data_IF_170517650051
#
_entry.id   IF_170517650051
#
_cell.length_a   1.000
_cell.length_b   1.000
_cell.length_c   1.000
_cell.angle_alpha   90.00
_cell.angle_beta   90.00
_cell.angle_gamma   90.00
#
_symmetry.space_group_name_H-M   'P 1'
#
loop_
_entity.id
_entity.type
_entity.pdbx_description
1 polymer ?
#
# COMPACT_ATOMS: atom_id res chain seq x y z
N UNK A 1 4.85 33.61 -3.87
CA UNK A 1 4.04 34.26 -3.06
C UNK A 1 3.68 35.76 -4.40
N UNK A 2 2.64 35.61 -4.82
CA UNK A 2 2.44 36.55 -6.18
C UNK A 2 1.95 37.59 -5.90
N UNK A 3 1.27 38.68 -6.37
CA UNK A 3 1.17 40.16 -6.55
C UNK A 3 -0.54 39.74 -5.81
N UNK A 4 -0.84 38.73 -6.12
CA UNK A 4 -2.47 38.65 -5.57
C UNK A 4 -2.41 39.31 -3.50
N UNK A 5 -1.41 38.67 -3.26
CA UNK A 5 -1.46 38.81 -1.72
C UNK A 5 -1.05 40.03 -1.18
N UNK A 6 -0.07 40.93 -2.07
CA UNK A 6 0.28 42.54 -1.82
C UNK A 6 -1.23 43.00 -1.73
N UNK A 7 -1.63 42.68 -3.14
CA UNK A 7 -3.33 43.65 -3.49
C UNK A 7 -4.42 43.24 -2.33
N UNK A 8 -4.36 42.05 -1.87
CA UNK A 8 -5.33 41.53 -0.57
C UNK A 8 -4.75 42.43 0.57
N UNK A 9 -3.76 42.62 1.26
CA UNK A 9 -2.83 43.36 2.40
C UNK A 9 -3.11 44.68 2.22
N UNK A 10 -2.83 44.94 1.22
CA UNK A 10 -3.41 46.69 0.76
C UNK A 10 -4.89 46.98 0.70
N UNK A 11 -5.46 46.11 0.55
CA UNK A 11 -7.06 46.34 0.48
C UNK A 11 -7.92 45.91 2.18
N UNK A 12 -7.37 45.42 3.06
CA UNK A 12 -7.52 44.57 3.77
C UNK A 12 -7.28 45.89 5.11
N UNK A 13 -5.94 46.66 4.75
CA UNK A 13 -5.67 48.05 5.59
C UNK A 13 -5.81 49.07 5.02
N UNK A 14 -6.56 49.50 3.80
CA UNK A 14 -7.51 50.19 3.45
C UNK A 14 -9.09 50.61 4.22
N UNK A 15 -9.11 49.25 4.81
CA UNK A 15 -10.39 49.48 5.21
C UNK A 15 -10.59 49.91 6.82
N UNK A 16 -9.74 50.01 6.94
CA UNK A 16 -9.52 50.05 8.92
C UNK A 16 -9.01 51.05 9.52
N UNK A 17 -7.39 51.70 8.04
CA UNK A 17 -6.69 52.74 8.89
C UNK A 17 -6.76 53.75 7.61
N UNK A 18 -7.74 54.73 7.91
CA UNK A 18 -7.34 55.70 6.34
C UNK A 18 -6.32 56.84 6.05
N UNK A 19 -5.21 56.44 6.76
CA UNK A 19 -4.43 57.67 7.01
C UNK A 19 -3.01 57.02 6.47
N UNK A 20 -2.88 55.99 5.62
CA UNK A 20 -1.02 55.75 5.44
C UNK A 20 -0.60 55.68 3.78
N UNK A 21 -0.21 56.90 2.83
CA UNK A 21 -0.55 56.39 1.59
C UNK A 21 0.69 55.96 0.99
N UNK A 22 1.66 54.82 1.47
CA UNK A 22 2.83 54.00 0.47
C UNK A 22 3.48 52.75 1.06
N UNK A 23 3.44 51.79 -0.16
CA UNK A 23 3.95 50.24 0.00
C UNK A 23 5.11 50.37 1.05
N UNK A 24 6.22 51.65 0.52
CA UNK A 24 7.53 51.46 1.23
C UNK A 24 7.18 51.81 3.24
N UNK A 25 6.61 51.91 3.58
CA UNK A 25 5.74 52.35 5.06
C UNK A 25 5.60 51.00 5.53
N UNK A 26 5.36 50.04 4.50
CA UNK A 26 4.85 48.27 5.26
C UNK A 26 6.44 47.87 5.42
N UNK A 27 7.39 47.97 4.47
CA UNK A 27 8.55 47.09 4.93
C UNK A 27 9.21 47.46 5.95
N UNK A 28 8.96 48.86 6.23
CA UNK A 28 9.78 49.35 7.71
C UNK A 28 8.74 48.72 8.95
N UNK A 29 7.48 48.64 8.50
CA UNK A 29 6.39 47.95 9.49
C UNK A 29 6.87 46.59 9.99
N UNK A 30 7.30 45.79 9.50
CA UNK A 30 7.78 44.49 9.45
C UNK A 30 8.73 44.50 10.42
N UNK A 31 9.66 45.14 10.68
CA UNK A 31 11.27 45.19 11.11
C UNK A 31 10.56 45.44 12.88
N UNK A 32 9.49 46.05 13.26
CA UNK A 32 8.57 45.98 14.35
C UNK A 32 8.27 44.55 14.90
N UNK A 33 8.60 44.02 15.78
CA UNK A 33 8.32 42.53 15.90
C UNK A 33 6.99 42.56 16.97
N UNK A 34 6.42 43.26 17.55
CA UNK A 34 5.38 43.43 18.21
C UNK A 34 3.99 43.79 16.90
N UNK A 35 4.56 44.54 15.95
CA UNK A 35 3.77 45.10 15.04
C UNK A 35 3.41 43.70 13.75
N UNK A 36 4.27 42.99 14.04
CA UNK A 36 4.65 41.46 13.25
C UNK A 36 3.67 41.01 13.31
N UNK A 37 4.07 40.27 14.92
CA UNK A 37 3.68 39.56 15.32
C UNK A 37 1.89 39.64 15.56
N UNK A 38 1.18 40.94 15.47
CA UNK A 38 -0.36 41.69 15.60
C UNK A 38 -0.88 41.62 14.06
N UNK A 39 0.22 41.72 12.64
CA UNK A 39 -0.44 41.59 11.45
C UNK A 39 -0.19 40.20 11.05
N UNK A 40 0.53 39.13 11.76
CA UNK A 40 0.54 38.11 11.49
C UNK A 40 -0.42 37.00 12.53
N UNK A 41 -1.08 37.62 13.33
CA UNK A 41 -2.12 37.07 14.29
C UNK A 41 -4.04 37.21 13.46
N UNK A 42 -3.29 38.79 13.10
CA UNK A 42 -4.94 39.07 12.35
C UNK A 42 -4.60 38.40 11.22
N UNK A 43 -3.83 38.32 10.03
CA UNK A 43 -3.55 37.27 8.93
C UNK A 43 -4.49 36.31 9.37
N UNK A 44 -4.02 35.00 10.27
CA UNK A 44 -4.30 33.98 10.70
C UNK A 44 -6.36 33.93 10.96
N UNK A 45 -6.34 35.19 11.82
CA UNK A 45 -8.02 35.27 11.95
C UNK A 45 -8.57 35.89 10.17
N UNK A 46 -8.01 36.49 9.88
CA UNK A 46 -8.60 36.75 8.63
C UNK A 46 -8.74 35.93 7.41
N UNK A 47 -7.17 35.31 7.10
CA UNK A 47 -7.51 33.81 6.32
C UNK A 47 -8.85 32.84 7.35
N UNK A 48 -9.08 32.53 8.14
CA UNK A 48 -9.82 31.35 9.07
C UNK A 48 -10.94 32.43 9.19
N UNK A 49 -11.38 33.60 9.06
CA UNK A 49 -12.81 34.17 8.83
C UNK A 49 -13.42 34.11 7.24
N UNK A 50 -12.02 34.25 6.37
CA UNK A 50 -12.44 34.24 4.94
C UNK A 50 -12.65 32.60 4.48
N UNK A 51 -11.73 31.65 5.06
CA UNK A 51 -12.04 30.33 5.00
C UNK A 51 -12.96 29.73 5.33
N UNK A 52 -13.73 30.13 6.17
CA UNK A 52 -14.69 29.42 6.83
C UNK A 52 -16.32 30.24 6.08
N UNK A 53 -15.99 30.78 4.99
CA UNK A 53 -17.37 30.95 4.11
C UNK A 53 -17.45 30.05 3.09
N UNK A 54 -16.34 29.25 2.64
CA UNK A 54 -16.55 28.18 1.47
C UNK A 54 -15.78 26.71 2.12
N UNK A 55 -16.65 25.54 2.09
CA UNK A 55 -16.20 24.15 2.58
C UNK A 55 -14.85 23.80 2.39
N UNK A 56 -14.05 23.60 0.57
CA UNK A 56 -13.47 23.75 -0.06
C UNK A 56 -11.93 24.59 0.31
N UNK A 57 -12.27 25.94 0.74
CA UNK A 57 -11.45 26.88 1.65
C UNK A 57 -10.42 26.20 2.52
N UNK A 58 -11.20 26.26 3.63
CA UNK A 58 -11.77 25.19 5.23
C UNK A 58 -10.47 24.15 4.61
N UNK A 59 -11.41 23.24 3.89
CA UNK A 59 -10.23 21.94 3.40
C UNK A 59 -9.19 22.17 3.48
N UNK A 60 -9.02 23.00 1.82
CA UNK A 60 -7.47 23.61 1.70
C UNK A 60 -6.72 23.87 2.40
N UNK A 61 -7.28 24.78 3.73
CA UNK A 61 -6.44 25.54 4.98
C UNK A 61 -6.11 23.81 6.13
N UNK A 62 -7.05 22.99 6.00
CA UNK A 62 -6.76 22.16 7.03
C UNK A 62 -5.91 21.23 6.32
N UNK A 63 -5.78 21.05 5.03
CA UNK A 63 -4.21 20.00 4.70
C UNK A 63 -3.37 20.54 4.61
N UNK A 64 -3.32 22.19 4.08
CA UNK A 64 -1.92 22.36 4.09
C UNK A 64 -1.37 22.85 4.96
N UNK A 65 -1.70 23.04 6.39
CA UNK A 65 -1.27 23.71 7.62
C UNK A 65 -1.34 22.58 8.60
N UNK A 66 -1.90 21.73 8.54
CA UNK A 66 -1.49 20.17 10.08
C UNK A 66 -0.75 19.21 8.64
N UNK A 67 -0.21 19.54 7.43
CA UNK A 67 1.20 18.87 6.85
C UNK A 67 2.07 19.32 6.27
N UNK A 68 3.73 19.01 5.95
CA UNK A 68 4.35 20.03 5.62
C UNK A 68 4.81 18.90 3.94
N UNK A 69 4.17 17.44 4.13
CA UNK A 69 4.75 16.55 3.19
C UNK A 69 3.89 16.26 2.38
N UNK A 70 2.48 16.51 2.04
CA UNK A 70 1.37 16.50 1.04
C UNK A 70 1.18 17.47 -0.02
N UNK A 71 2.17 16.52 -1.20
CA UNK A 71 1.79 17.81 -2.19
C UNK A 71 1.10 18.24 -2.65
N UNK A 72 1.24 19.87 -3.30
CA UNK A 72 -0.17 20.69 -3.85
C UNK A 72 -0.90 20.04 -4.97
N UNK A 73 -0.60 19.62 -5.68
CA UNK A 73 -1.35 18.62 -6.40
C UNK A 73 -2.40 17.75 -5.89
N UNK A 74 -1.59 16.95 -4.86
CA UNK A 74 -2.36 16.05 -4.20
C UNK A 74 -3.69 16.68 -3.39
N UNK A 75 -3.39 17.40 -2.68
CA UNK A 75 -4.22 18.47 -2.06
C UNK A 75 -5.24 19.19 -3.15
N UNK A 76 -5.13 19.63 -4.24
CA UNK A 76 -5.94 20.42 -5.66
C UNK A 76 -7.00 18.89 -5.75
N UNK A 77 -6.67 17.76 -6.03
CA UNK A 77 -7.73 16.70 -6.34
C UNK A 77 -8.65 16.57 -5.44
N UNK A 78 -7.37 15.96 -3.72
CA UNK A 78 -8.38 15.61 -2.71
C UNK A 78 -9.80 16.71 -2.77
N UNK A 79 -9.19 18.13 -3.01
CA UNK A 79 -10.19 19.31 -2.35
C UNK A 79 -11.74 19.11 -3.55
N UNK A 80 -11.21 19.03 -4.92
CA UNK A 80 -11.81 18.58 -6.04
C UNK A 80 -13.06 17.12 -6.12
N UNK A 81 -12.14 16.42 -5.32
CA UNK A 81 -13.47 14.92 -5.23
C UNK A 81 -14.42 15.39 -3.73
N UNK A 82 -13.94 15.78 -2.96
CA UNK A 82 -14.44 16.28 -1.75
C UNK A 82 -15.92 17.54 -2.24
N UNK A 83 -15.90 18.85 -3.42
CA UNK A 83 -16.43 19.57 -3.55
C UNK A 83 -17.42 18.14 -5.04
N UNK A 84 -16.84 17.44 -4.96
CA UNK A 84 -17.90 16.55 -6.41
C UNK A 84 -18.67 15.71 -4.99
N UNK A 85 -18.09 15.41 -4.18
CA UNK A 85 -18.89 14.28 -3.12
C UNK A 85 -19.92 15.08 -2.91
N UNK A 86 -19.77 16.58 -2.30
CA UNK A 86 -20.75 17.32 -1.75
C UNK A 86 -21.57 17.45 -2.47
N UNK A 87 -21.44 17.49 -4.00
CA UNK A 87 -22.41 18.03 -5.20
C UNK A 87 -23.43 16.50 -5.24
N UNK A 88 -22.82 15.54 -5.32
CA UNK A 88 -23.47 14.10 -5.41
C UNK A 88 -24.60 14.26 -4.07
N UNK A 89 -24.36 14.89 -3.10
CA UNK A 89 -24.83 14.72 -1.40
C UNK A 89 -24.75 13.16 -1.56
N UNK A 90 -23.61 12.76 -1.46
CA UNK A 90 -22.98 11.49 -0.74
C UNK A 90 -22.64 11.37 0.87
N UNK A 91 -23.51 10.71 1.57
CA UNK A 91 -23.58 10.77 2.80
C UNK A 91 -22.14 10.21 3.11
N UNK A 92 -21.30 11.27 4.01
CA UNK A 92 -20.10 10.94 4.66
C UNK A 92 -19.89 11.40 6.06
N UNK A 93 -18.89 11.07 6.89
CA UNK A 93 -18.78 11.95 8.32
C UNK A 93 -17.39 12.77 7.78
N UNK A 94 -16.59 12.91 8.88
CA UNK A 94 -15.64 13.89 8.87
C UNK A 94 -14.58 13.61 8.96
N UNK A 95 -13.76 12.92 8.74
CA UNK A 95 -12.95 11.74 9.13
C UNK A 95 -12.43 11.44 7.41
N UNK A 96 -11.49 12.20 6.76
CA UNK A 96 -10.46 12.16 5.29
C UNK A 96 -9.35 11.28 5.64
N UNK A 97 -9.30 10.05 4.92
CA UNK A 97 -7.93 10.06 4.26
C UNK A 97 -7.34 9.73 2.96
N UNK A 98 -6.34 10.25 3.21
CA UNK A 98 -5.78 10.67 1.80
C UNK A 98 -4.39 9.61 1.49
N UNK A 99 -4.21 8.79 0.78
CA UNK A 99 -3.06 8.17 0.12
C UNK A 99 -2.55 8.57 -0.73
N UNK A 100 -1.18 9.15 -1.19
CA UNK A 100 -0.17 9.37 -2.13
C UNK A 100 0.16 7.90 -2.98
N UNK A 101 -0.26 7.28 -3.99
CA UNK A 101 0.89 6.16 -4.86
C UNK A 101 1.91 6.73 -5.10
N UNK A 102 1.74 7.87 -5.78
CA UNK A 102 3.18 8.82 -6.45
C UNK A 102 4.19 8.57 -5.56
N UNK A 103 4.02 8.62 -3.84
CA UNK A 103 5.73 8.11 -3.30
C UNK A 103 5.71 6.92 -3.38
N UNK A 104 6.79 6.71 -3.28
CA UNK A 104 7.77 5.57 -2.93
C UNK A 104 7.14 4.75 -1.46
N UNK A 105 6.77 3.40 -1.91
CA UNK A 105 6.30 2.71 -0.78
C UNK A 105 7.34 2.30 0.96
N UNK A 106 8.39 2.58 0.77
CA UNK A 106 9.11 3.00 1.93
C UNK A 106 9.38 4.66 2.55
N UNK A 107 8.26 5.35 2.00
CA UNK A 107 7.92 6.44 2.83
C UNK A 107 6.63 6.29 3.54
N UNK A 108 6.53 7.35 4.60
CA UNK A 108 4.91 7.44 5.11
C UNK A 108 3.90 8.43 3.32
N UNK A 109 2.46 7.39 3.34
CA UNK A 109 2.63 8.07 1.92
C UNK A 109 0.63 7.90 2.36
N UNK A 110 0.30 7.89 3.79
CA UNK A 110 -1.18 7.89 4.50
C UNK A 110 -1.15 9.02 5.20
N UNK A 111 -1.97 9.67 5.29
CA UNK A 111 -2.58 10.69 5.75
C UNK A 111 -3.85 10.18 6.61
N UNK A 112 -4.76 10.74 8.23
CA UNK A 112 -5.92 10.46 8.27
C UNK A 112 -6.14 11.67 8.60
N UNK A 113 -7.14 12.65 8.71
CA UNK A 113 -7.72 14.23 8.94
C UNK A 113 -8.96 13.77 10.03
N UNK A 114 -9.21 14.69 10.88
CA UNK A 114 -10.16 15.12 10.90
C UNK A 114 -10.83 16.34 10.56
N UNK A 115 -11.47 16.81 10.17
CA UNK A 115 -11.73 18.02 9.02
C UNK A 115 -12.83 18.83 10.22
N UNK A 116 -13.55 18.31 11.00
CA UNK A 116 -14.23 18.85 12.08
C UNK A 116 -13.33 19.71 12.91
N UNK A 117 -12.31 19.20 13.59
CA UNK A 117 -11.36 19.73 14.15
C UNK A 117 -10.07 20.21 14.29
N UNK A 118 -9.83 20.33 12.50
CA UNK A 118 -8.87 20.73 11.50
C UNK A 118 -8.07 19.99 12.19
N UNK A 119 -7.52 18.32 12.53
CA UNK A 119 -6.34 18.11 12.80
C UNK A 119 -5.48 17.07 12.02
N UNK A 120 -4.55 16.71 11.95
CA UNK A 120 -3.93 15.08 11.37
C UNK A 120 -3.80 14.26 12.44
N UNK A 121 -4.48 13.16 12.13
CA UNK A 121 -4.42 12.33 12.93
C UNK A 121 -3.54 11.24 13.19
N UNK A 122 -3.20 11.01 11.82
CA UNK A 122 -2.32 9.56 11.66
C UNK A 122 -1.51 10.30 10.09
N UNK A 123 -0.04 9.94 10.02
CA UNK A 123 0.86 10.05 9.13
C UNK A 123 1.54 8.92 9.09
N UNK A 124 1.75 7.43 8.27
CA UNK A 124 2.22 6.48 8.13
C UNK A 124 2.41 5.93 6.48
N UNK A 125 3.19 4.56 6.89
CA UNK A 125 3.56 3.33 5.83
C UNK A 125 1.75 3.02 4.89
N UNK A 126 1.67 3.32 4.24
CA UNK A 126 0.70 1.88 3.48
C UNK A 126 0.86 1.18 2.05
N UNK A 127 0.69 -0.41 1.89
CA UNK A 127 0.92 -0.96 0.84
C UNK A 127 0.15 -0.72 -0.20
N UNK A 128 0.65 -1.69 -1.40
CA UNK A 128 -0.29 -1.75 -2.51
C UNK A 128 -0.16 -3.25 -3.49
N UNK A 129 -1.13 -3.10 -3.94
CA UNK A 129 -1.08 -4.33 -4.86
C UNK A 129 0.30 -5.26 -5.55
N UNK A 130 0.55 -6.44 -5.35
CA UNK A 130 1.38 -6.70 -5.91
C UNK A 130 1.90 -6.41 -7.35
N UNK A 131 0.56 -6.59 -8.57
CA UNK A 131 0.61 -6.19 -9.53
C UNK A 131 0.91 -4.59 -9.62
N UNK A 132 0.55 -3.90 -8.71
CA UNK A 132 0.90 -2.29 -8.99
C UNK A 132 2.43 -1.66 -8.87
N UNK A 133 3.46 -2.58 -9.00
CA UNK A 133 4.80 -1.96 -8.81
C UNK A 133 5.72 -2.93 -7.49
N UNK A 134 6.45 -2.40 -7.34
CA UNK A 134 7.95 -3.09 -6.09
C UNK A 134 7.75 -1.89 -5.09
N UNK A 135 8.51 -0.72 -5.64
CA UNK A 135 9.05 0.40 -4.69
C UNK A 135 7.75 1.51 -4.92
N UNK A 136 8.05 1.62 -6.07
CA UNK A 136 7.19 2.78 -6.79
C UNK A 136 5.73 1.71 -7.43
N UNK A 137 4.57 2.64 -7.39
CA UNK A 137 3.09 2.00 -7.70
C UNK A 137 2.86 2.58 -9.02
N UNK A 138 3.36 1.64 -10.02
CA UNK A 138 3.05 2.61 -11.42
C UNK A 138 1.90 1.82 -12.41
N UNK A 139 0.86 1.18 -11.49
CA UNK A 139 -0.21 0.35 -12.32
C UNK A 139 -1.12 0.20 -11.57
N UNK A 140 -2.56 0.39 -12.40
CA UNK A 140 -3.53 0.26 -11.25
C UNK A 140 -4.52 -0.26 -12.00
N UNK A 141 -5.87 -1.32 -11.43
CA UNK A 141 -6.62 -1.54 -12.09
C UNK A 141 -8.17 -1.78 -11.14
N UNK A 142 -8.92 -1.60 -11.27
CA UNK A 142 -10.31 -2.02 -11.29
C UNK A 142 -10.93 -3.44 -11.87
N UNK A 143 -9.97 -4.17 -12.52
CA UNK A 143 -10.15 -5.67 -12.81
C UNK A 143 -10.49 -6.49 -11.90
N UNK A 144 -11.30 -7.92 -12.05
CA UNK A 144 -11.01 -8.58 -11.08
C UNK A 144 -9.82 -9.48 -11.27
N UNK A 145 -9.29 -9.87 -10.09
CA UNK A 145 -8.07 -10.89 -10.10
C UNK A 145 -6.78 -10.47 -10.67
N UNK A 146 -6.81 -8.81 -11.00
CA UNK A 146 -6.05 -7.88 -11.09
C UNK A 146 -4.78 -7.68 -10.44
N UNK A 147 -4.69 -8.04 -8.84
CA UNK A 147 -4.03 -8.04 -7.72
C UNK A 147 -3.04 -6.67 -7.85
N UNK A 148 -4.10 -5.43 -8.69
CA UNK A 148 -3.24 -4.18 -8.60
C UNK A 148 -4.69 -3.34 -7.71
N UNK A 149 -3.79 -2.30 -6.80
CA UNK A 149 -4.48 -1.43 -6.18
C UNK A 149 -5.50 -0.62 -7.83
N UNK A 150 -6.40 0.29 -6.84
CA UNK A 150 -7.62 1.05 -7.93
C UNK A 150 -7.78 2.28 -7.06
N UNK A 151 -7.31 2.91 -7.94
CA UNK A 151 -7.52 4.90 -7.57
C UNK A 151 -8.90 5.25 -7.15
N UNK A 152 -8.92 6.58 -7.13
CA UNK A 152 -10.54 7.43 -7.00
C UNK A 152 -10.93 7.29 -5.58
N UNK A 153 -11.62 8.04 -5.07
CA UNK A 153 -12.80 8.12 -3.98
C UNK A 153 -13.19 6.57 -3.60
N UNK A 154 -13.27 6.36 -2.26
CA UNK A 154 -13.90 4.86 -1.38
C UNK A 154 -14.33 5.55 -0.19
N UNK A 155 -15.40 5.06 0.34
CA UNK A 155 -16.22 5.22 1.48
C UNK A 155 -16.12 3.90 2.49
N UNK A 156 -15.82 3.93 3.39
CA UNK A 156 -15.44 3.49 4.74
C UNK A 156 -16.84 2.47 5.10
N UNK A 157 -17.13 1.02 5.02
CA UNK A 157 -18.13 0.73 5.83
C UNK A 157 -17.65 0.08 7.36
N UNK A 158 -18.32 -0.95 7.78
CA UNK A 158 -18.57 -1.72 9.35
C UNK A 158 -17.45 -2.17 8.85
N UNK A 159 -16.20 -2.03 9.83
CA UNK A 159 -14.92 -3.19 9.56
C UNK A 159 -15.59 -4.60 10.56
N UNK A 160 -14.98 -5.20 10.07
CA UNK A 160 -14.91 -6.57 10.49
C UNK A 160 -13.66 -7.85 10.87
N UNK A 161 -13.85 -8.74 11.51
CA UNK A 161 -12.61 -9.50 11.94
C UNK A 161 -12.49 -10.69 10.73
N UNK A 162 -11.27 -10.84 9.94
CA UNK A 162 -10.83 -11.61 9.19
C UNK A 162 -9.74 -11.87 8.98
N UNK A 163 -9.27 -12.59 8.23
CA UNK A 163 -8.34 -13.76 8.56
C UNK A 163 -6.91 -13.28 8.70
N UNK A 164 -6.68 -11.27 8.06
CA UNK A 164 -5.74 -10.28 8.03
C UNK A 164 -5.84 -9.64 9.76
N UNK A 165 -7.09 -10.51 10.55
CA UNK A 165 -7.12 -9.63 11.65
C UNK A 165 -8.21 -8.87 11.39
N UNK A 166 -8.36 -7.23 12.42
CA UNK A 166 -9.07 -6.32 12.02
C UNK A 166 -9.26 -5.47 10.92
N UNK A 167 -10.44 -5.95 10.33
CA UNK A 167 -9.91 -5.41 9.09
C UNK A 167 -11.10 -4.43 8.53
N UNK A 168 -11.18 -3.54 7.56
CA UNK A 168 -12.40 -3.07 7.31
C UNK A 168 -12.73 -2.53 5.44
N UNK A 169 -13.99 -2.73 5.50
CA UNK A 169 -14.75 -2.96 4.03
C UNK A 169 -14.63 -1.55 3.64
N UNK A 170 -14.11 -1.35 2.28
CA UNK A 170 -14.23 -0.47 1.44
C UNK A 170 -15.20 -0.15 0.31
N UNK A 171 -15.71 0.70 -0.20
CA UNK A 171 -17.02 0.63 -0.90
C UNK A 171 -16.21 1.70 -2.56
N UNK A 172 -15.78 1.08 -3.45
CA UNK A 172 -15.56 2.10 -4.25
C UNK A 172 -16.56 2.78 -5.21
N UNK A 173 -16.63 4.28 -4.80
CA UNK A 173 -17.28 5.37 -5.26
C UNK A 173 -17.25 5.69 -6.71
N UNK A 174 -15.78 5.53 -7.41
CA UNK A 174 -15.87 6.32 -8.41
C UNK A 174 -15.88 5.11 -9.95
N UNK A 175 -16.39 5.52 -10.27
CA UNK A 175 -17.70 4.23 -11.72
C UNK A 175 -16.10 4.23 -12.84
N UNK A 176 -15.89 2.83 -13.09
CA UNK A 176 -14.79 2.78 -13.43
C UNK A 176 -12.81 2.86 -12.98
N UNK A 177 -13.43 3.03 -12.26
CA UNK A 177 -11.94 3.31 -11.62
C UNK A 177 -11.68 2.50 -10.01
N UNK A 178 -12.61 2.19 -9.65
CA UNK A 178 -12.86 1.37 -8.37
C UNK A 178 -14.10 0.81 -8.16
N UNK A 179 -15.26 0.47 -8.94
CA UNK A 179 -16.62 0.29 -8.35
C UNK A 179 -16.60 -1.29 -8.28
N UNK A 180 -15.31 -2.17 -8.21
CA UNK A 180 -15.46 -3.40 -8.32
C UNK A 180 -14.87 -3.54 -7.02
N UNK A 181 -14.60 -2.38 -6.76
CA UNK A 181 -13.57 -2.74 -5.01
C UNK A 181 -14.48 -4.02 -3.51
N UNK A 182 -15.78 -3.84 -3.59
CA UNK A 182 -16.33 -4.78 -2.72
C UNK A 182 -16.48 -6.55 -3.76
N UNK A 183 -16.53 -6.14 -5.25
CA UNK A 183 -16.41 -7.46 -5.68
C UNK A 183 -15.32 -8.32 -5.84
N UNK A 184 -14.13 -7.21 -5.53
CA UNK A 184 -12.97 -7.77 -5.21
C UNK A 184 -12.17 -7.97 -4.07
N UNK A 185 -13.01 -8.03 -3.09
CA UNK A 185 -13.10 -8.18 -1.52
C UNK A 185 -11.95 -7.22 -0.99
N UNK A 186 -11.30 -5.62 -1.90
CA UNK A 186 -10.79 -4.42 -1.21
C UNK A 186 -10.97 -4.35 0.09
N UNK A 187 -10.14 -4.21 0.75
CA UNK A 187 -10.55 -3.98 2.39
C UNK A 187 -8.83 -3.16 2.94
N UNK A 188 -8.76 -2.61 3.56
CA UNK A 188 -8.16 -1.87 4.18
C UNK A 188 -7.43 -2.80 5.76
N UNK A 189 -6.45 -3.29 5.87
CA UNK A 189 -6.40 -4.51 6.92
C UNK A 189 -4.61 -3.83 7.47
N UNK A 190 -4.31 -4.39 8.72
CA UNK A 190 -2.57 -4.68 8.93
C UNK A 190 -1.68 -5.98 7.92
N UNK A 191 -0.61 -5.76 8.07
CA UNK A 191 0.31 -6.16 7.71
C UNK A 191 1.72 -6.52 8.33
N UNK A 192 2.46 -7.79 8.90
CA UNK A 192 3.70 -7.62 9.63
C UNK A 192 4.60 -7.26 8.49
N UNK A 193 4.50 -7.47 7.55
CA UNK A 193 5.05 -6.92 6.36
C UNK A 193 5.57 -5.15 6.23
N UNK A 194 4.73 -4.29 7.00
CA UNK A 194 4.06 -2.85 7.07
C UNK A 194 5.10 -2.05 8.03
N UNK A 195 6.19 -2.67 8.66
CA UNK A 195 6.86 -2.73 10.20
C UNK A 195 8.03 -1.65 9.40
N UNK A 196 8.25 -1.26 10.00
CA UNK A 196 9.69 0.05 9.80
C UNK A 196 11.03 -0.86 9.78
N UNK A 197 11.29 -1.53 10.64
CA UNK A 197 12.02 -2.69 10.44
C UNK A 197 11.88 -3.77 9.00
N UNK A 198 11.08 -4.19 8.73
CA UNK A 198 10.54 -4.18 7.87
C UNK A 198 11.10 -3.55 5.87
N UNK A 199 10.66 -2.21 6.14
CA UNK A 199 11.36 -1.48 5.37
C UNK A 199 13.01 -0.77 5.24
N UNK A 200 13.27 -1.13 6.17
CA UNK A 200 14.55 -0.74 6.57
C UNK A 200 15.27 -1.71 5.93
N UNK A 201 15.05 -2.91 6.02
CA UNK A 201 15.63 -4.04 6.01
C UNK A 201 15.56 -4.65 4.28
N UNK A 202 14.39 -4.50 4.29
CA UNK A 202 14.18 -4.22 2.51
C UNK A 202 13.95 -3.33 1.61
N UNK A 203 13.93 -2.34 1.60
CA UNK A 203 14.37 -0.96 1.11
C UNK A 203 12.94 -0.34 0.24
N UNK A 204 11.79 -1.41 0.88
CA UNK A 204 10.34 -1.52 0.28
C UNK A 204 9.24 -1.49 1.41
N UNK A 205 8.12 -1.63 1.51
CA UNK A 205 7.06 -1.95 2.33
C UNK A 205 6.87 -3.72 1.74
N UNK A 206 6.05 -4.37 2.01
CA UNK A 206 5.73 -6.00 2.08
C UNK A 206 4.17 -4.83 0.99
N UNK A 207 3.42 -5.89 -0.04
CA UNK A 207 2.74 -5.76 -1.03
C UNK A 207 1.40 -6.65 -0.53
N UNK A 208 0.35 -6.29 -0.85
CA UNK A 208 -0.64 -7.12 -0.53
C UNK A 208 -1.72 -7.54 -2.36
N UNK A 209 -2.89 -7.97 -2.45
CA UNK A 209 -3.39 -8.13 -3.65
C UNK A 209 -4.06 -7.50 -4.04
N UNK A 210 -4.09 -5.93 -3.71
CA UNK A 210 -4.67 -4.72 -4.50
C UNK A 210 -5.26 -4.01 -2.83
N UNK A 211 -5.60 -4.71 -1.90
CA UNK A 211 -5.57 -3.97 -0.38
C UNK A 211 -4.64 -2.93 0.25
N UNK A 212 -5.04 -1.58 0.71
CA UNK A 212 -4.09 -0.85 1.76
C UNK A 212 -3.74 -1.78 2.76
N UNK A 213 -2.33 -1.77 3.22
CA UNK A 213 -2.33 -2.08 4.17
C UNK A 213 -1.16 -1.55 4.82
N UNK A 214 -1.52 -1.67 6.18
CA UNK A 214 -1.29 -0.68 7.59
C UNK A 214 0.08 -1.28 8.22
N UNK A 215 0.74 -0.78 9.05
CA UNK A 215 1.45 -1.51 9.93
C UNK A 215 0.66 -1.98 10.94
N UNK A 216 1.17 -3.05 11.14
CA UNK A 216 -0.07 -3.95 12.65
C UNK A 216 -0.06 -3.58 14.07
N UNK A 217 1.26 -2.61 14.41
CA UNK A 217 1.08 -1.93 15.40
C UNK A 217 -0.04 -0.72 15.40
N UNK A 218 -0.22 0.14 14.07
CA UNK A 218 -1.06 1.28 14.18
C UNK A 218 -2.60 0.87 13.75
N UNK A 219 -3.10 -0.45 12.59
CA UNK A 219 -4.00 -0.50 11.97
C UNK A 219 -5.31 -0.61 12.85
N UNK A 220 -5.93 -1.03 13.55
CA UNK A 220 -6.46 -1.02 14.65
C UNK A 220 -6.79 0.05 15.08
N UNK A 221 -5.82 1.03 15.46
CA UNK A 221 -6.39 2.68 15.70
C UNK A 221 -6.78 3.32 15.35
N UNK A 222 -6.31 3.04 13.54
CA UNK A 222 -6.63 3.33 12.24
C UNK A 222 -7.87 3.55 11.96
N UNK A 223 -8.22 2.03 11.59
CA UNK A 223 -9.46 1.34 10.94
C UNK A 223 -10.71 1.76 12.23
N UNK A 224 -10.80 1.89 13.40
CA UNK A 224 -11.52 1.81 14.16
C UNK A 224 -11.76 3.75 14.35
N UNK A 225 -10.64 4.47 13.84
CA UNK A 225 -11.34 6.32 13.70
C UNK A 225 -11.82 6.14 12.05
N UNK A 226 -11.30 5.44 11.16
CA UNK A 226 -11.93 5.66 9.69
C UNK A 226 -13.04 4.85 9.37
N UNK A 227 -13.35 3.96 10.49
CA UNK A 227 -14.59 2.96 9.61
C UNK A 227 -16.16 4.12 10.27
N UNK A 228 -17.20 3.18 9.08
CA UNK A 228 -18.42 4.17 9.08
C UNK A 228 -18.69 5.42 8.51
N UNK A 229 -18.43 4.87 7.64
CA UNK A 229 -18.88 6.08 6.12
C UNK A 229 -17.53 7.23 6.28
N UNK A 230 -16.37 7.01 6.48
CA UNK A 230 -15.33 8.05 6.43
C UNK A 230 -15.55 8.05 5.22
N UNK A 231 -14.47 8.90 4.29
CA UNK A 231 -14.00 9.05 2.93
C UNK A 231 -12.26 8.47 3.07
N UNK A 232 -12.07 8.13 1.67
CA UNK A 232 -10.53 7.97 1.42
C UNK A 232 -10.48 8.26 0.31
N UNK A 233 -9.49 9.19 -0.37
CA UNK A 233 -8.99 9.49 -1.60
C UNK A 233 -7.47 8.41 -1.95
N UNK A 234 -7.54 8.14 -2.79
CA UNK A 234 -6.09 6.88 -3.29
C UNK A 234 -5.81 7.94 -4.14
N UNK A 235 -5.19 8.53 -4.71
CA UNK A 235 -4.26 9.38 -5.56
C UNK A 235 -2.91 9.01 -6.57
N UNK A 236 -3.07 8.81 -7.70
CA UNK A 236 -1.37 8.83 -8.31
C UNK A 236 -1.44 9.96 -9.64
N UNK A 237 -1.03 10.66 -10.14
CA UNK A 237 -0.89 11.55 -11.76
C UNK A 237 -1.13 10.56 -12.32
N UNK A 238 -2.61 10.54 -12.75
CA UNK A 238 -3.05 9.56 -14.13
C UNK A 238 -3.98 10.76 -15.04
N UNK A 239 -3.81 10.69 -15.81
CA UNK A 239 -4.68 11.74 -16.81
C UNK A 239 -5.71 10.79 -17.52
N UNK A 240 -5.87 9.45 -16.99
CA UNK A 240 -6.99 8.97 -17.60
C UNK A 240 -7.97 8.90 -16.30
N UNK A 241 -7.37 8.93 -14.93
CA UNK A 241 -8.38 9.61 -13.58
C UNK A 241 -9.05 10.73 -13.70
N UNK A 242 -7.97 11.56 -14.06
CA UNK A 242 -8.24 12.50 -14.27
C UNK A 242 -9.30 13.68 -14.98
N UNK A 243 -9.22 12.72 -16.10
CA UNK A 243 -10.12 13.51 -17.23
C UNK A 243 -11.46 12.56 -17.21
N UNK A 244 -11.50 11.52 -16.57
CA UNK A 244 -12.50 10.75 -16.72
C UNK A 244 -13.37 10.50 -15.61
N UNK A 245 -12.86 10.57 -14.21
CA UNK A 245 -13.48 10.29 -12.88
C UNK A 245 -14.62 11.43 -12.76
N UNK A 246 -15.69 10.68 -12.19
CA UNK A 246 -17.12 11.87 -12.07
C UNK A 246 -16.36 12.47 -10.53
N UNK A 247 -15.58 12.34 -9.92
CA UNK A 247 -15.48 12.92 -8.45
C UNK A 247 -14.01 14.18 -8.80
N UNK A 248 -13.44 14.27 -10.80
CA UNK A 248 -12.71 15.04 -10.45
C UNK A 248 -13.16 15.76 -11.67
N UNK A 249 -14.43 16.01 -12.03
CA UNK A 249 -14.94 16.38 -13.10
C UNK A 249 -16.71 16.80 -12.75
N UNK A 250 -16.88 16.63 -11.78
CA UNK A 250 -18.49 17.39 -11.53
C UNK A 250 -18.77 18.86 -11.25
N UNK A 251 -17.70 19.82 -11.88
CA UNK A 251 -18.30 20.76 -12.26
C UNK A 251 -18.35 21.35 -13.63
N UNK A 252 -17.39 20.42 -14.81
CA UNK A 252 -17.51 20.52 -16.07
C UNK A 252 -18.11 19.39 -16.88
N UNK A 253 -19.44 20.06 -17.89
CA UNK A 253 -19.60 19.19 -19.16
C UNK A 253 -18.44 18.64 -19.59
N UNK A 254 -17.74 17.75 -19.55
CA UNK A 254 -17.07 16.58 -20.59
C UNK A 254 -18.00 15.56 -21.23
N UNK A 255 -18.30 16.05 -22.58
CA UNK A 255 -18.63 15.15 -23.37
C UNK A 255 -17.77 14.02 -23.58
N UNK A 256 -17.92 12.75 -22.53
CA UNK A 256 -17.47 12.24 -22.64
C UNK A 256 -17.17 11.36 -24.18
N UNK A 257 -15.98 11.34 -24.44
CA UNK A 257 -15.58 10.66 -26.04
C UNK A 257 -14.42 9.07 -25.49
N UNK A 258 -15.21 8.40 -25.79
CA UNK A 258 -14.55 6.81 -25.33
C UNK A 258 -13.54 6.10 -26.11
N UNK A 259 -12.85 6.95 -26.00
CA UNK A 259 -11.24 6.03 -26.39
C UNK A 259 -11.02 5.53 -25.88
N UNK A 260 -11.26 4.08 -26.19
CA UNK A 260 -10.89 2.93 -25.74
C UNK A 260 -9.10 3.20 -25.63
N UNK A 261 -8.26 3.23 -24.60
CA UNK A 261 -7.02 3.72 -24.16
C UNK A 261 -6.99 1.83 -24.07
N UNK A 262 -6.61 1.17 -25.31
CA UNK A 262 -5.74 -0.35 -24.82
C UNK A 262 -4.35 -0.30 -23.77
N UNK A 263 -5.10 -1.45 -23.16
CA UNK A 263 -4.76 -1.26 -21.69
C UNK A 263 -3.01 -1.59 -22.01
N UNK A 264 -1.94 -0.87 -21.49
CA UNK A 264 -0.44 -0.82 -20.97
C UNK A 264 -0.20 -2.42 -21.60
N UNK A 265 -0.03 -3.41 -22.68
CA UNK A 265 0.78 -4.81 -22.44
C UNK A 265 1.29 -4.76 -21.19
N UNK A 266 0.61 -5.44 -20.00
CA UNK A 266 1.49 -6.28 -19.16
C UNK A 266 2.47 -7.17 -19.74
N UNK A 267 3.80 -6.74 -19.29
CA UNK A 267 4.73 -7.71 -19.45
C UNK A 267 3.95 -8.91 -18.38
N UNK A 268 3.64 -9.95 -18.36
CA UNK A 268 3.75 -10.66 -17.31
C UNK A 268 5.15 -11.00 -16.53
N UNK A 269 5.32 -10.71 -15.56
CA UNK A 269 6.59 -10.59 -14.82
C UNK A 269 7.07 -12.09 -14.99
N UNK A 270 7.78 -12.74 -15.30
CA UNK A 270 7.77 -13.91 -15.75
C UNK A 270 7.97 -14.53 -14.29
N UNK A 271 6.72 -15.42 -13.69
CA UNK A 271 7.15 -16.12 -12.49
C UNK A 271 7.39 -17.20 -11.97
N UNK A 272 8.81 -16.99 -11.18
CA UNK A 272 9.51 -18.07 -11.14
C UNK A 272 8.92 -19.24 -10.70
N UNK A 273 9.06 -20.25 -11.08
CA UNK A 273 8.81 -21.75 -10.78
C UNK A 273 9.27 -21.83 -9.20
N UNK A 274 8.42 -22.27 -8.22
CA UNK A 274 8.46 -22.99 -7.28
C UNK A 274 7.95 -24.45 -6.59
N UNK A 275 8.57 -24.86 -5.65
CA UNK A 275 8.46 -26.45 -5.74
C UNK A 275 7.53 -26.77 -4.52
N UNK A 276 7.24 -28.03 -5.37
CA UNK A 276 5.88 -28.55 -3.45
C UNK A 276 6.32 -29.90 -3.80
N UNK A 277 6.12 -30.58 -2.58
CA UNK A 277 6.17 -32.33 -1.86
C UNK A 277 5.38 -32.65 -1.67
N UNK A 278 4.75 -34.13 -2.05
CA UNK A 278 3.34 -34.51 -1.64
C UNK A 278 3.79 -35.72 -0.18
N UNK A 279 2.91 -35.01 0.91
CA UNK A 279 3.16 -36.12 2.04
C UNK A 279 1.55 -36.49 2.36
N UNK A 280 1.52 -37.38 1.78
CA UNK A 280 0.14 -38.02 2.36
C UNK A 280 -0.68 -37.72 1.09
N UNK A 281 -1.55 -37.30 1.95
CA UNK A 281 -2.72 -35.93 0.84
C UNK A 281 -2.46 -34.26 1.49
N UNK A 282 -1.21 -34.23 1.99
CA UNK A 282 -1.05 -32.96 2.11
C UNK A 282 0.40 -32.85 0.93
N UNK A 283 -0.14 -30.82 0.16
CA UNK A 283 1.13 -30.59 -0.65
C UNK A 283 1.44 -29.18 -0.05
N UNK A 284 3.04 -29.95 0.59
CA UNK A 284 3.59 -28.69 0.97
C UNK A 284 4.70 -28.17 0.43
N UNK A 285 4.85 -26.69 0.33
CA UNK A 285 6.25 -26.15 -0.13
C UNK A 285 7.62 -26.32 0.66
N UNK A 286 8.56 -26.21 -0.45
CA UNK A 286 10.23 -26.53 0.00
C UNK A 286 10.42 -25.11 0.34
N UNK A 287 11.01 -24.73 1.53
CA UNK A 287 11.37 -24.17 2.05
C UNK A 287 12.50 -23.49 2.70
N UNK A 288 13.59 -22.12 2.66
CA UNK A 288 14.80 -22.01 3.76
C UNK A 288 14.30 -20.78 4.31
N UNK A 289 15.10 -20.65 5.72
CA UNK A 289 14.99 -19.42 6.03
C UNK A 289 15.56 -17.89 5.39
N UNK A 290 15.32 -17.09 5.51
CA UNK A 290 15.49 -15.98 4.27
C UNK A 290 16.70 -15.93 4.94
N UNK A 291 17.30 -15.67 6.52
CA UNK A 291 18.72 -15.36 6.21
C UNK A 291 20.05 -16.34 6.13
N UNK A 292 19.63 -17.52 6.02
CA UNK A 292 20.17 -18.91 5.30
C UNK A 292 20.56 -18.46 3.82
N UNK A 293 19.70 -18.44 3.58
CA UNK A 293 19.41 -18.16 1.88
C UNK A 293 20.14 -16.88 1.61
N UNK A 294 20.45 -15.88 1.84
CA UNK A 294 20.84 -14.63 1.93
C UNK A 294 22.77 -15.42 1.87
N UNK A 295 22.85 -16.23 2.90
CA UNK A 295 24.47 -16.71 2.84
C UNK A 295 24.58 -17.35 2.28
N UNK A 296 23.67 -18.72 1.55
CA UNK A 296 23.97 -20.03 0.62
C UNK A 296 24.26 -19.17 -0.64
N UNK A 297 22.96 -18.32 -0.97
CA UNK A 297 23.25 -18.07 -2.23
C UNK A 297 24.19 -16.97 -2.55
N UNK A 298 24.75 -16.42 -1.76
CA UNK A 298 24.73 -14.89 -2.06
C UNK A 298 23.91 -13.82 -2.30
N UNK A 299 22.45 -14.00 -2.52
CA UNK A 299 21.78 -13.04 -2.62
C UNK A 299 20.49 -13.15 -1.53
N UNK A 300 20.58 -11.64 -1.48
CA UNK A 300 19.15 -11.22 -1.15
C UNK A 300 17.74 -11.87 -1.77
N UNK A 301 16.74 -12.05 -0.89
CA UNK A 301 15.61 -12.56 -0.98
C UNK A 301 15.16 -11.51 -1.75
N UNK A 302 14.19 -12.77 -3.01
CA UNK A 302 14.03 -11.70 -3.96
C UNK A 302 12.60 -10.87 -3.69
N UNK A 303 12.78 -9.68 -3.87
CA UNK A 303 11.84 -8.46 -3.39
C UNK A 303 10.43 -8.71 -4.23
N UNK A 304 10.65 -8.96 -5.69
CA UNK A 304 9.64 -8.84 -6.43
C UNK A 304 8.62 -10.30 -6.59
N UNK A 305 8.58 -11.22 -5.58
CA UNK A 305 8.19 -12.39 -5.08
C UNK A 305 7.28 -12.05 -3.54
N UNK A 306 6.05 -12.83 -3.94
CA UNK A 306 5.27 -12.64 -2.18
C UNK A 306 5.43 -14.12 -2.48
N UNK A 307 6.35 -15.28 -1.87
CA UNK A 307 6.39 -15.98 -1.29
C UNK A 307 7.56 -16.30 -0.18
N UNK A 308 7.15 -15.19 0.73
CA UNK A 308 7.42 -15.27 2.14
C UNK A 308 6.66 -15.53 3.35
N UNK A 309 7.27 -16.04 4.37
CA UNK A 309 5.97 -16.31 5.16
C UNK A 309 6.62 -16.08 6.69
N UNK A 310 6.60 -15.79 7.70
CA UNK A 310 6.84 -15.71 9.14
C UNK A 310 5.96 -17.13 10.02
N UNK A 311 7.19 -17.33 10.13
CA UNK A 311 6.85 -19.47 10.95
C UNK A 311 7.71 -18.86 12.42
N UNK A 312 7.14 -19.13 13.63
CA UNK A 312 7.49 -18.80 14.50
C UNK A 312 8.55 -17.52 14.59
N UNK A 313 8.61 -16.50 13.92
CA UNK A 313 9.13 -15.58 13.89
C UNK A 313 10.02 -14.95 12.98
N UNK A 314 10.12 -16.19 12.38
CA UNK A 314 11.75 -16.18 11.25
C UNK A 314 10.70 -15.86 10.06
N UNK A 315 11.80 -15.62 9.29
CA UNK A 315 10.98 -15.77 7.57
C UNK A 315 11.55 -16.79 6.68
N UNK A 316 10.82 -17.57 6.00
CA UNK A 316 10.90 -17.92 5.33
C UNK A 316 10.75 -18.24 3.81
N UNK A 317 11.34 -18.57 3.04
CA UNK A 317 11.41 -18.45 1.07
C UNK A 317 11.23 -19.37 0.45
N UNK A 318 10.29 -19.49 -0.82
CA UNK A 318 10.14 -20.18 -1.75
C UNK A 318 10.97 -20.54 -2.36
N UNK A 319 12.21 -21.72 -2.15
CA UNK A 319 13.25 -22.30 -3.22
C UNK A 319 12.27 -22.13 -4.69
N UNK A 320 13.63 -21.81 -5.74
CA UNK A 320 13.34 -21.72 -6.98
C UNK A 320 14.14 -23.16 -7.82
N UNK A 321 13.90 -23.17 -8.86
CA UNK A 321 14.51 -23.72 -9.99
C UNK A 321 16.11 -23.70 -9.78
N UNK A 322 16.71 -22.18 -9.63
CA UNK A 322 18.10 -21.75 -9.79
C UNK A 322 18.53 -22.27 -8.65
N UNK A 323 17.65 -22.10 -7.33
CA UNK A 323 17.96 -22.72 -6.42
C UNK A 323 18.63 -24.45 -6.13
N UNK A 324 17.50 -24.88 -6.40
CA UNK A 324 17.76 -26.33 -6.07
C UNK A 324 19.10 -26.91 -7.43
N UNK A 325 19.02 -26.12 -8.58
CA UNK A 325 19.72 -26.66 -9.61
C UNK A 325 21.70 -26.40 -8.80
N UNK A 326 21.13 -25.09 -7.88
CA UNK A 326 22.79 -24.85 -7.48
C UNK A 326 22.78 -25.76 -6.28
N UNK A 327 22.22 -25.86 -5.64
CA UNK A 327 22.56 -26.94 -4.75
C UNK A 327 22.76 -27.82 -5.12
N UNK A 328 22.52 -28.87 -6.31
CA UNK A 328 23.16 -30.14 -7.19
C UNK A 328 24.32 -30.28 -7.13
N UNK A 329 24.49 -28.82 -8.33
CA UNK A 329 25.74 -28.70 -9.38
C UNK A 329 26.86 -27.21 -8.89
N UNK A 330 26.24 -27.25 -7.75
CA UNK A 330 27.64 -26.13 -7.71
C UNK A 330 28.20 -26.87 -5.90
N UNK A 331 28.99 -27.56 -5.76
CA UNK A 331 29.71 -28.14 -4.66
C UNK A 331 30.21 -26.46 -3.90
N UNK A 332 30.57 -25.88 -4.24
CA UNK A 332 30.88 -24.32 -3.46
C UNK A 332 29.93 -24.05 -2.78
N UNK A 333 28.46 -24.18 -2.58
CA UNK A 333 27.51 -23.92 -2.26
C UNK A 333 27.50 -24.81 -0.93
N UNK A 334 27.64 -26.13 -1.20
CA UNK A 334 27.60 -27.36 0.02
C UNK A 334 28.11 -26.86 1.04
N UNK A 335 29.66 -26.31 0.29
CA UNK A 335 30.86 -26.62 1.15
C UNK A 335 30.27 -25.17 2.01
N UNK A 336 30.06 -24.04 1.46
CA UNK A 336 29.29 -22.93 2.47
C UNK A 336 28.60 -23.22 3.70
N UNK A 337 27.94 -23.72 3.59
CA UNK A 337 27.02 -24.72 4.40
C UNK A 337 26.91 -26.48 3.93
N UNK A 338 27.49 -26.67 4.78
CA UNK A 338 27.70 -28.74 4.80
C UNK A 338 26.33 -28.91 4.97
N UNK A 339 25.00 -28.76 5.93
CA UNK A 339 24.08 -29.36 6.87
C UNK A 339 23.62 -28.56 5.85
N UNK A 340 22.92 -27.84 4.60
CA UNK A 340 21.85 -27.05 4.06
C UNK A 340 20.66 -27.63 3.63
N UNK A 341 20.80 -29.09 3.61
CA UNK A 341 20.07 -30.01 3.65
C UNK A 341 19.32 -30.46 4.84
N UNK A 342 19.38 -30.32 5.82
CA UNK A 342 18.70 -30.02 7.61
C UNK A 342 18.05 -28.83 7.59
N UNK A 343 18.43 -27.65 7.19
CA UNK A 343 17.89 -26.51 6.69
C UNK A 343 16.64 -26.55 5.80
N UNK A 344 16.39 -27.05 5.08
CA UNK A 344 15.32 -27.42 4.12
C UNK A 344 13.84 -27.90 4.48
N UNK A 345 13.05 -27.08 5.04
CA UNK A 345 11.66 -27.37 5.36
C UNK A 345 10.36 -27.96 4.41
N UNK A 346 9.23 -28.15 4.36
CA UNK A 346 8.50 -28.59 4.26
C UNK A 346 7.05 -28.07 5.37
N UNK A 347 6.61 -26.55 3.92
CA UNK A 347 5.46 -26.07 5.24
C UNK A 347 4.10 -26.28 4.10
N UNK A 348 3.17 -26.25 5.49
CA UNK A 348 1.68 -26.07 4.68
C UNK A 348 1.01 -24.83 5.45
N UNK A 349 0.09 -24.75 4.63
CA UNK A 349 -1.24 -23.19 5.62
C UNK A 349 -1.94 -24.14 5.93
N UNK A 350 -2.08 -24.31 7.63
CA UNK A 350 -3.51 -24.92 8.25
C UNK A 350 -3.91 -23.79 8.77
N UNK A 351 -5.75 -23.83 8.79
CA UNK A 351 -6.69 -22.82 9.47
C UNK A 351 -6.62 -22.86 10.66
N UNK A 352 -6.05 -22.36 11.19
CA UNK A 352 -6.69 -21.89 12.89
C UNK A 352 -7.76 -20.90 13.38
N UNK A 353 -8.47 -21.60 14.63
CA UNK A 353 -9.29 -20.59 15.27
C UNK A 353 -8.59 -19.84 16.23
N UNK A 354 -8.90 -18.27 16.05
CA UNK A 354 -8.57 -17.12 16.92
C UNK A 354 -9.22 -16.41 16.92
N UNK A 355 -9.45 -16.18 18.28
CA UNK A 355 -10.45 -15.14 18.89
C UNK A 355 -11.88 -15.44 18.19
N UNK A 356 -12.35 -16.12 17.88
CA UNK A 356 -13.49 -15.89 17.23
C UNK A 356 -13.43 -15.81 15.62
N UNK A 357 -12.45 -15.92 14.87
CA UNK A 357 -12.01 -16.06 13.48
C UNK A 357 -11.22 -16.45 13.13
N UNK A 358 -11.07 -17.24 11.68
CA UNK A 358 -10.04 -18.05 11.21
C UNK A 358 -8.71 -17.48 10.49
N UNK A 359 -8.00 -17.52 11.71
CA UNK A 359 -6.10 -17.12 10.37
C UNK A 359 -5.63 -18.28 9.84
N UNK A 360 -5.00 -18.25 8.64
CA UNK A 360 -4.33 -19.02 8.42
C UNK A 360 -2.60 -18.95 8.75
N UNK A 361 -2.25 -20.13 9.51
CA UNK A 361 -0.98 -19.97 10.00
C UNK A 361 -0.28 -21.11 9.05
N UNK A 362 1.02 -20.89 8.91
CA UNK A 362 2.00 -21.78 8.37
C UNK A 362 2.32 -22.94 9.34
N UNK A 363 2.40 -24.06 8.83
CA UNK A 363 3.39 -25.33 9.77
C UNK A 363 4.61 -26.25 9.23
N UNK A 364 5.35 -26.34 9.77
CA UNK A 364 6.07 -27.16 9.65
C UNK A 364 5.45 -29.01 9.06
N UNK A 365 5.91 -29.39 8.26
CA UNK A 365 5.25 -30.65 7.67
C UNK A 365 6.81 -31.73 8.09
N UNK A 366 6.68 -33.04 9.28
CA UNK A 366 7.80 -33.63 10.06
C UNK A 366 8.39 -34.30 8.90
N UNK A 367 9.30 -34.18 8.61
CA UNK A 367 9.99 -35.48 8.26
C UNK A 367 11.20 -35.51 8.10
N UNK A 368 11.65 -37.34 7.70
CA UNK A 368 13.02 -37.57 7.72
C UNK A 368 14.23 -36.86 7.20
N UNK A 369 15.33 -36.57 8.09
CA UNK A 369 16.65 -35.91 7.30
C UNK A 369 16.69 -36.26 5.64
N UNK A 370 16.92 -35.24 5.21
CA UNK A 370 16.99 -35.09 3.92
C UNK A 370 18.78 -35.59 3.20
N UNK A 371 18.33 -36.76 2.50
CA UNK A 371 20.31 -37.12 2.56
C UNK A 371 20.47 -36.36 0.98
N UNK A 372 19.48 -36.22 0.24
CA UNK A 372 19.74 -36.00 -1.29
C UNK A 372 18.71 -35.49 -2.06
N UNK A 373 19.43 -34.54 -3.13
CA UNK A 373 18.52 -33.78 -4.15
C UNK A 373 19.07 -34.11 -5.68
N UNK A 374 18.11 -34.39 -6.28
CA UNK A 374 18.51 -35.06 -7.66
C UNK A 374 17.79 -34.55 -8.73
N UNK A 375 18.14 -34.70 -9.79
CA UNK A 375 17.23 -33.95 -10.75
C UNK A 375 16.98 -34.95 -11.78
N UNK A 376 15.93 -35.53 -12.24
CA UNK A 376 15.37 -36.20 -13.22
C UNK A 376 16.04 -35.73 -14.69
N UNK A 377 16.77 -36.66 -15.30
CA UNK A 377 17.34 -36.41 -16.55
C UNK A 377 16.42 -36.47 -17.75
N UNK A 378 16.00 -34.97 -18.18
CA UNK A 378 15.25 -34.56 -18.92
C UNK A 378 15.10 -33.13 -19.20
N UNK A 379 15.61 -32.42 -20.68
CA UNK A 379 16.30 -31.46 -20.92
C UNK A 379 15.54 -30.16 -20.65
N UNK A 380 14.31 -30.59 -20.80
CA UNK A 380 13.12 -29.59 -20.71
C UNK A 380 12.28 -29.77 -19.47
N UNK A 381 12.33 -30.93 -18.19
CA UNK A 381 11.51 -30.83 -17.08
C UNK A 381 12.20 -30.53 -15.60
N UNK A 382 12.16 -29.08 -15.10
CA UNK A 382 12.45 -28.91 -13.94
C UNK A 382 11.80 -29.51 -12.70
N UNK A 383 12.39 -30.69 -13.14
CA UNK A 383 11.75 -32.30 -11.91
C UNK A 383 12.81 -32.38 -10.72
N UNK A 384 12.74 -32.53 -10.01
CA UNK A 384 13.71 -32.98 -9.21
C UNK A 384 13.18 -33.65 -7.88
N UNK A 385 14.40 -34.38 -7.40
CA UNK A 385 13.63 -35.79 -6.75
C UNK A 385 14.22 -35.45 -5.01
N UNK A 386 13.69 -35.09 -4.28
CA UNK A 386 14.11 -35.38 -3.02
C UNK A 386 14.40 -36.60 -2.13
N UNK A 387 15.35 -36.95 -1.47
CA UNK A 387 15.37 -38.38 -1.29
C UNK A 387 15.85 -38.09 0.56
N UNK A 388 14.86 -39.02 1.58
CA UNK A 388 15.00 -39.19 2.94
C UNK A 388 15.96 -40.54 3.42
N UNK A 389 16.10 -40.08 4.57
CA UNK A 389 16.96 -41.63 5.04
C UNK A 389 16.04 -42.47 5.47
N UNK A 390 14.71 -42.36 6.23
CA UNK A 390 13.92 -43.34 5.87
C UNK A 390 12.29 -43.23 5.67
N UNK A 391 12.46 -42.55 4.72
CA UNK A 391 11.39 -42.12 4.18
C UNK A 391 11.36 -42.01 2.39
N UNK A 392 10.07 -42.56 1.71
CA UNK A 392 9.93 -42.56 0.19
C UNK A 392 10.41 -41.25 -0.59
N UNK A 393 11.22 -41.25 -1.38
CA UNK A 393 11.87 -40.16 -2.27
C UNK A 393 10.79 -39.22 -2.77
N UNK A 394 10.58 -38.01 -3.02
CA UNK A 394 9.51 -37.52 -3.35
C UNK A 394 9.94 -36.79 -4.41
N UNK A 395 8.91 -36.68 -5.55
CA UNK A 395 8.78 -35.71 -6.74
C UNK A 395 8.80 -34.99 -6.31
N UNK A 396 9.05 -33.28 -6.62
CA UNK A 396 8.87 -32.58 -6.26
C UNK A 396 8.01 -31.88 -8.23
N UNK A 397 6.56 -31.24 -7.38
CA UNK A 397 6.09 -30.43 -8.28
C UNK A 397 6.35 -28.95 -8.44
N UNK A 398 6.72 -28.50 -9.97
CA UNK A 398 7.23 -26.91 -10.15
C UNK A 398 5.20 -26.18 -10.48
N UNK A 399 5.38 -25.17 -9.82
CA UNK A 399 4.23 -24.28 -10.45
C UNK A 399 4.57 -22.93 -10.44
N UNK A 400 4.52 -22.00 -11.10
CA UNK A 400 4.63 -20.87 -11.59
C UNK A 400 3.41 -20.07 -11.27
N UNK A 401 2.62 -20.49 -10.88
CA UNK A 401 1.04 -19.98 -10.80
C UNK A 401 1.13 -19.12 -9.50
N UNK A 402 0.83 -18.19 -9.01
CA UNK A 402 0.49 -17.49 -7.90
C UNK A 402 0.03 -17.77 -7.27
N UNK A 403 0.72 -19.19 -6.19
CA UNK A 403 -0.18 -20.17 -5.69
C UNK A 403 -0.29 -19.24 -4.54
N UNK A 404 -1.84 -18.52 -3.59
CA UNK A 404 -2.19 -18.25 -2.52
C UNK A 404 -1.54 -18.89 -1.44
N UNK A 405 -0.61 -18.92 -1.16
CA UNK A 405 0.52 -19.96 0.26
C UNK A 405 -0.46 -19.98 0.95
N UNK A 406 -1.76 -20.31 1.20
CA UNK A 406 -2.55 -20.11 2.10
C UNK A 406 -3.86 -20.17 2.22
N UNK A 407 -4.96 -21.38 1.98
CA UNK A 407 -6.27 -21.39 1.78
C UNK A 407 -7.03 -20.75 1.12
N UNK A 408 -7.66 -20.72 0.06
CA UNK A 408 -9.13 -20.57 -0.57
C UNK A 408 -9.68 -21.70 -0.36
#
# INVERSE_FOLDING_TARGET
MTAYLSLMLASVLNLYTPSYPNLLTIKSALHDPLLKHKLISMRDTVLEKLYSQSNSANLMYTLKNTTTDLHQDVIDKVVVSLECVDKYNISHNQILTVIDYSLPSNQKRLWVFDLEKNKLLYHTYVGHGISSGTLLTDYFSNKYDSKATSLGVYRTEQAYYGREGRSLRLQGLDYSFNDNASNRYIVMHGGWYMSADFIKKYGRSGRSWGCPALPLSIAKPIIETIKDNSLIVMYYPSDSWFSKSRFLNCTHKAELNPEIIKPLNQDLIPREYVYFGKFGKDTAILVLEADLYKKTFNQSPPLKRMLRRRINGHEYIALTNQNLEALITKPEIRNLNPNILDELHFVIPTIKMQRGYYTTQMEFISHPEITSISMIENPTANKYIIHFSTFSAIQLTATNQFIRWLGL
#
